data_IF_453370747134
#
_entry.id   IF_453370747134
#
_cell.length_a   1.000
_cell.length_b   1.000
_cell.length_c   1.000
_cell.angle_alpha   90.00
_cell.angle_beta   90.00
_cell.angle_gamma   90.00
#
_symmetry.space_group_name_H-M   'P 1'
#
loop_
_entity.id
_entity.type
_entity.pdbx_description
1 polymer ?
#
# COMPACT_ATOMS: atom_id res chain seq x y z
N UNK A 1 -5.98 -4.76 25.46
CA UNK A 1 -6.69 -3.21 24.72
C UNK A 1 -8.03 -3.36 24.78
N UNK A 2 -8.86 -4.29 23.94
CA UNK A 2 -10.44 -4.39 23.21
C UNK A 2 -11.25 -3.94 24.03
N UNK A 3 -10.92 -4.54 25.96
CA UNK A 3 -11.64 -4.72 26.77
C UNK A 3 -12.03 -3.24 27.27
N UNK A 4 -10.76 -2.38 27.26
CA UNK A 4 -11.03 -1.00 27.54
C UNK A 4 -11.24 -0.16 26.87
N UNK A 5 -11.71 -0.25 25.14
CA UNK A 5 -11.98 0.75 24.46
C UNK A 5 -12.56 0.04 23.35
N UNK A 6 -14.03 -0.56 23.34
CA UNK A 6 -14.91 -1.27 22.30
C UNK A 6 -15.60 -0.12 21.62
N UNK A 7 -15.79 1.13 21.42
CA UNK A 7 -16.28 2.09 20.72
C UNK A 7 -15.66 2.43 19.28
N UNK A 8 -14.16 2.73 20.22
CA UNK A 8 -13.44 3.40 18.49
C UNK A 8 -11.82 2.40 18.83
N UNK A 9 -12.12 2.46 17.02
CA UNK A 9 -10.99 1.26 16.29
C UNK A 9 -9.42 1.83 17.18
N UNK A 10 -8.65 0.75 17.71
CA UNK A 10 -7.52 1.01 17.86
C UNK A 10 -6.03 0.17 17.04
N UNK A 11 -5.04 1.18 16.58
CA UNK A 11 -4.44 0.62 15.52
C UNK A 11 -2.79 0.53 16.48
N UNK A 12 -2.05 -0.08 15.55
CA UNK A 12 -0.63 -0.10 16.24
C UNK A 12 0.54 0.84 15.09
N UNK A 13 0.83 1.67 15.83
CA UNK A 13 1.48 2.32 14.89
C UNK A 13 3.22 1.87 14.67
N UNK A 14 3.39 1.37 13.68
CA UNK A 14 5.38 1.08 12.87
C UNK A 14 5.47 1.74 12.14
N UNK A 15 7.06 1.43 12.10
CA UNK A 15 7.80 2.36 11.33
C UNK A 15 8.29 1.28 10.23
N UNK A 16 7.55 0.34 10.27
CA UNK A 16 7.84 -0.89 9.09
C UNK A 16 9.15 -0.96 8.73
N UNK A 17 10.22 -0.87 9.58
CA UNK A 17 11.89 -1.10 9.41
C UNK A 17 12.63 0.32 8.67
N UNK A 18 11.51 1.39 8.64
CA UNK A 18 12.25 2.64 7.65
C UNK A 18 12.91 3.38 8.56
N UNK A 19 12.91 3.04 10.04
CA UNK A 19 14.22 3.25 11.38
C UNK A 19 14.08 2.38 12.19
N UNK A 20 15.02 2.65 13.18
CA UNK A 20 15.53 1.01 13.87
C UNK A 20 14.95 1.61 15.08
N UNK A 21 14.24 1.38 16.15
CA UNK A 21 13.67 1.61 17.51
C UNK A 21 13.95 0.20 17.85
N UNK A 22 14.30 0.40 19.52
CA UNK A 22 14.61 -0.56 20.59
C UNK A 22 13.56 -2.01 20.55
N UNK A 23 12.35 -1.17 20.27
CA UNK A 23 11.07 -2.25 20.22
C UNK A 23 11.12 -2.76 18.79
N UNK A 24 11.06 -4.38 19.06
CA UNK A 24 11.21 -4.52 17.52
C UNK A 24 9.90 -4.95 16.74
N UNK A 25 8.68 -4.50 17.62
CA UNK A 25 7.20 -4.72 16.95
C UNK A 25 7.41 -3.29 16.09
N UNK A 26 7.79 -2.17 16.69
CA UNK A 26 8.05 -1.14 15.47
C UNK A 26 8.82 -1.09 13.71
N UNK A 27 9.82 -2.21 14.21
CA UNK A 27 10.80 -2.41 13.09
C UNK A 27 10.02 -3.31 12.33
N UNK A 28 9.34 -3.99 12.28
CA UNK A 28 8.69 -5.37 11.48
C UNK A 28 7.24 -5.42 11.21
N UNK A 29 6.61 -5.58 10.16
CA UNK A 29 5.45 -5.42 9.70
C UNK A 29 4.79 -6.62 9.80
N UNK A 30 5.60 -8.02 10.14
CA UNK A 30 5.38 -9.50 10.72
C UNK A 30 4.73 -9.34 12.48
N UNK A 31 5.70 -8.24 13.01
CA UNK A 31 5.45 -8.16 14.13
C UNK A 31 4.43 -7.12 14.72
N UNK A 32 4.46 -6.27 13.74
CA UNK A 32 3.29 -5.59 14.25
C UNK A 32 1.67 -6.02 13.75
N UNK A 33 1.51 -7.24 12.76
CA UNK A 33 0.42 -7.93 12.89
C UNK A 33 0.46 -9.01 14.16
N UNK A 34 1.49 -9.49 14.48
CA UNK A 34 1.33 -10.28 15.54
C UNK A 34 0.87 -9.59 16.89
N UNK A 35 1.36 -8.45 17.25
CA UNK A 35 0.74 -7.84 18.03
C UNK A 35 -1.05 -7.41 18.01
N UNK A 36 -1.11 -7.12 17.17
CA UNK A 36 -2.51 -6.59 16.68
C UNK A 36 -3.65 -7.59 17.10
N UNK A 37 -3.02 -8.72 16.43
CA UNK A 37 -3.80 -10.35 16.83
C UNK A 37 -3.22 -10.62 17.93
N UNK A 38 -3.34 -10.43 18.77
CA UNK A 38 -2.82 -10.75 20.05
C UNK A 38 -3.55 -9.73 20.77
N UNK A 39 -3.26 -8.37 20.82
CA UNK A 39 -4.08 -7.50 21.05
C UNK A 39 -5.67 -7.40 20.91
N UNK A 40 -6.02 -7.81 20.31
CA UNK A 40 -7.20 -7.67 19.42
C UNK A 40 -8.13 -6.47 18.86
N UNK A 41 -6.35 -5.94 18.45
CA UNK A 41 -6.33 -4.46 17.40
C UNK A 41 -7.13 -4.36 16.00
N UNK A 42 -7.74 -3.56 15.50
CA UNK A 42 -7.94 -3.67 14.54
C UNK A 42 -7.41 -3.48 12.93
N UNK A 43 -6.19 -2.75 13.28
CA UNK A 43 -5.49 -2.48 12.05
C UNK A 43 -3.78 -2.23 12.80
N UNK A 44 -2.98 -1.50 11.58
CA UNK A 44 -1.84 -1.28 11.16
C UNK A 44 -1.99 0.10 10.88
N UNK A 45 -0.95 1.08 11.50
CA UNK A 45 -0.15 2.09 10.69
C UNK A 45 0.70 2.43 10.48
N UNK A 46 1.29 2.14 9.43
CA UNK A 46 2.73 2.05 9.03
C UNK A 46 3.12 3.24 8.09
N UNK A 47 4.66 3.48 8.17
CA UNK A 47 5.62 4.60 7.31
C UNK A 47 5.19 3.85 6.18
N UNK A 48 4.70 4.88 5.08
CA UNK A 48 4.24 4.52 3.42
C UNK A 48 6.13 3.98 2.89
N UNK A 49 6.93 4.53 3.22
CA UNK A 49 8.42 3.85 2.61
C UNK A 49 8.33 1.99 3.60
N UNK A 50 8.12 1.99 4.50
CA UNK A 50 8.06 0.76 4.64
C UNK A 50 6.77 -0.50 4.45
N UNK A 51 5.82 0.07 3.73
CA UNK A 51 5.11 -0.81 2.97
C UNK A 51 5.37 -0.85 1.20
N UNK A 52 6.14 0.54 0.51
CA UNK A 52 6.85 -0.01 -0.51
C UNK A 52 8.10 -0.76 -0.43
N UNK A 53 8.89 -0.96 0.59
CA UNK A 53 9.99 -1.80 0.82
C UNK A 53 9.98 -3.21 0.73
N UNK A 54 8.65 -3.30 1.51
CA UNK A 54 7.78 -4.89 1.96
C UNK A 54 6.56 -4.87 1.11
N UNK A 55 6.11 -4.76 -0.26
CA UNK A 55 5.10 -5.04 -0.43
C UNK A 55 4.27 -6.41 -0.15
N UNK A 56 5.26 -7.42 -0.37
CA UNK A 56 4.41 -8.68 0.07
C UNK A 56 3.99 -8.87 1.68
N UNK A 57 3.57 -7.47 2.90
CA UNK A 57 3.39 -7.87 3.60
C UNK A 57 1.95 -7.11 3.57
N UNK A 58 1.26 -6.33 2.72
CA UNK A 58 0.44 -5.95 2.47
C UNK A 58 -0.92 -7.22 2.20
N UNK A 59 -0.78 -8.39 1.46
CA UNK A 59 -1.95 -9.33 1.32
C UNK A 59 -1.85 -10.25 2.99
N UNK A 60 -0.87 -10.33 3.20
CA UNK A 60 -0.41 -10.95 4.90
C UNK A 60 -1.22 -10.20 5.63
N UNK A 61 -1.46 -8.67 5.79
CA UNK A 61 -2.17 -8.04 6.70
C UNK A 61 -3.71 -7.96 6.08
N UNK A 62 -3.61 -7.93 5.13
CA UNK A 62 -5.11 -8.16 4.54
C UNK A 62 -5.82 -9.46 4.86
N UNK A 63 -5.02 -10.92 4.98
CA UNK A 63 -5.69 -11.73 4.95
C UNK A 63 -5.75 -12.05 6.59
N UNK A 64 -5.08 -11.55 7.77
CA UNK A 64 -5.12 -11.18 8.82
C UNK A 64 -6.35 -10.61 9.19
N UNK A 65 -7.17 -9.97 8.13
CA UNK A 65 -8.58 -9.36 8.65
C UNK A 65 -7.71 -7.78 9.75
N UNK A 66 -6.37 -6.92 8.96
CA UNK A 66 -6.38 -6.16 9.88
C UNK A 66 -6.83 -5.04 8.55
N UNK A 67 -6.69 -3.75 9.51
CA UNK A 67 -6.91 -2.74 8.53
C UNK A 67 -5.26 -2.54 8.20
N UNK A 68 -4.82 -1.69 7.29
CA UNK A 68 -3.68 -0.81 7.03
C UNK A 68 -3.67 0.26 6.37
N UNK A 69 -3.28 1.37 7.17
CA UNK A 69 -3.25 2.48 7.17
C UNK A 69 -1.81 3.10 6.76
N UNK A 70 -1.42 4.26 6.45
CA UNK A 70 -0.01 4.57 6.12
C UNK A 70 0.06 6.29 6.72
N UNK A 71 1.09 6.50 7.17
CA UNK A 71 1.59 8.22 7.55
C UNK A 71 3.06 8.09 6.69
N UNK A 72 3.36 9.28 6.09
CA UNK A 72 4.68 9.75 6.17
C UNK A 72 4.84 10.70 4.96
N UNK A 73 5.98 11.46 4.22
CA UNK A 73 5.73 12.06 3.17
C UNK A 73 5.55 11.24 2.19
N UNK A 74 5.90 10.51 1.74
CA UNK A 74 5.53 10.01 0.66
C UNK A 74 3.62 9.74 0.41
N UNK A 75 3.15 10.41 0.99
CA UNK A 75 1.65 9.96 1.28
C UNK A 75 1.16 11.67 0.83
N UNK A 76 2.19 12.49 0.78
CA UNK A 76 1.93 14.26 -0.16
C UNK A 76 2.12 13.83 -1.76
N UNK A 77 2.66 12.57 -2.15
CA UNK A 77 2.82 12.20 -3.43
C UNK A 77 1.30 11.29 -4.35
N UNK A 78 0.66 11.86 -5.39
CA UNK A 78 -0.64 11.33 -5.83
C UNK A 78 0.03 9.80 -6.09
N UNK A 79 0.95 9.55 -6.84
CA UNK A 79 1.71 8.71 -7.68
C UNK A 79 1.72 7.77 -6.63
N UNK A 80 2.37 7.70 -5.37
CA UNK A 80 2.51 6.89 -3.79
C UNK A 80 1.49 6.81 -3.20
N UNK A 81 0.49 7.34 -3.26
CA UNK A 81 -0.91 7.23 -2.84
C UNK A 81 -2.02 6.05 -3.72
N UNK A 82 -1.72 6.39 -5.46
CA UNK A 82 -2.30 5.79 -5.97
C UNK A 82 -2.07 3.90 -6.39
N UNK A 83 -0.34 4.37 -6.14
CA UNK A 83 -0.09 2.34 -5.96
C UNK A 83 -0.22 2.06 -4.43
N UNK A 84 -0.45 2.90 -3.55
CA UNK A 84 -0.62 2.43 -2.13
C UNK A 84 -2.62 1.65 -2.32
N UNK A 85 -2.85 2.40 -2.66
CA UNK A 85 -4.55 1.61 -3.24
C UNK A 85 -4.44 1.07 -4.12
N UNK A 86 -3.92 0.37 -5.22
CA UNK A 86 -3.54 -0.92 -5.77
C UNK A 86 -2.56 -1.85 -5.17
N UNK A 87 -2.18 -1.70 -3.99
CA UNK A 87 -1.54 -2.75 -3.19
C UNK A 87 -2.56 -3.29 -2.31
N UNK A 88 -3.70 -2.86 -1.80
CA UNK A 88 -4.88 -2.44 -1.51
C UNK A 88 -4.68 -2.06 0.45
N UNK A 89 -3.80 -0.71 0.35
CA UNK A 89 -4.28 -0.25 1.43
C UNK A 89 -5.39 0.09 1.81
N UNK A 90 -5.63 0.41 2.97
CA UNK A 90 -7.17 1.13 3.24
C UNK A 90 -7.43 2.47 3.24
N UNK A 91 -6.27 3.27 3.72
CA UNK A 91 -6.60 4.65 4.02
C UNK A 91 -5.19 5.48 3.98
N UNK A 92 -4.85 6.83 3.52
CA UNK A 92 -3.77 7.39 3.97
C UNK A 92 -3.74 8.63 4.38
N UNK A 93 -3.12 8.84 5.85
CA UNK A 93 -2.93 10.20 6.27
C UNK A 93 -2.17 10.96 5.87
N UNK A 94 -2.78 12.06 5.05
CA UNK A 94 -1.85 12.94 4.28
C UNK A 94 -1.91 15.05 5.03
N UNK A 95 -1.20 15.18 4.63
CA UNK A 95 -1.39 17.14 4.89
C UNK A 95 -1.68 18.02 3.84
N UNK A 96 -1.93 17.19 2.19
CA UNK A 96 -2.62 17.99 1.15
C UNK A 96 -4.05 17.08 0.86
N UNK A 97 -5.30 17.27 1.74
CA UNK A 97 -5.83 16.54 1.41
C UNK A 97 -7.12 16.29 -0.04
N UNK A 98 -6.91 18.03 -0.16
CA UNK A 98 -7.53 17.95 -1.80
C UNK A 98 -6.83 17.51 -2.66
N UNK A 99 -5.54 18.12 -3.13
CA UNK A 99 -4.93 17.55 -3.95
C UNK A 99 -4.70 16.46 -3.95
N UNK A 100 -4.61 15.38 -2.73
CA UNK A 100 -4.42 14.14 -3.30
C UNK A 100 -5.83 13.64 -3.68
N UNK A 101 -6.67 14.05 -2.71
CA UNK A 101 -8.38 13.33 -3.44
C UNK A 101 -8.59 13.48 -4.92
N UNK A 102 -8.20 14.69 -5.46
CA UNK A 102 -8.44 15.06 -6.77
C UNK A 102 -7.46 14.10 -7.57
N UNK A 103 -6.32 14.07 -8.17
CA UNK A 103 -5.07 13.86 -7.96
C UNK A 103 -6.04 11.94 -8.45
N UNK A 104 -5.76 11.50 -7.36
CA UNK A 104 -6.53 10.02 -6.95
C UNK A 104 -7.56 9.56 -8.05
N UNK A 105 -8.56 10.66 -7.83
CA UNK A 105 -9.81 10.02 -8.32
C UNK A 105 -9.89 10.33 -9.73
N UNK A 106 -9.49 11.22 -10.45
CA UNK A 106 -8.63 11.26 -12.16
C UNK A 106 -7.80 10.01 -12.13
N UNK A 107 -6.95 9.62 -11.57
CA UNK A 107 -6.49 8.61 -11.78
C UNK A 107 -6.93 7.10 -11.53
N UNK A 108 -7.96 6.96 -10.96
CA UNK A 108 -9.10 5.99 -10.34
C UNK A 108 -10.20 6.06 -11.82
N UNK A 109 -10.19 6.83 -12.18
CA UNK A 109 -11.38 7.46 -13.64
C UNK A 109 -10.71 6.92 -15.11
N UNK A 110 -9.18 6.68 -15.43
CA UNK A 110 -9.22 6.12 -16.38
C UNK A 110 -9.38 4.88 -16.91
N UNK A 111 -10.53 4.69 -17.59
CA UNK A 111 -10.73 3.43 -17.71
C UNK A 111 -9.68 1.88 -18.65
N UNK A 112 -9.50 0.79 -17.86
CA UNK A 112 -8.57 -0.39 -18.29
C UNK A 112 -8.87 -0.31 -19.58
N UNK A 113 -7.96 -0.19 -20.48
CA UNK A 113 -8.27 -0.38 -21.99
C UNK A 113 -8.90 -2.06 -21.91
N UNK A 114 -10.14 -1.55 -23.02
CA UNK A 114 -10.91 -3.11 -23.09
C UNK A 114 -10.12 -4.51 -23.84
N UNK A 115 -9.67 -5.30 -22.97
CA UNK A 115 -8.99 -6.70 -23.32
C UNK A 115 -9.71 -7.80 -24.00
N UNK A 116 -10.58 -7.09 -25.11
CA UNK A 116 -11.19 -7.60 -26.02
C UNK A 116 -11.04 -6.83 -27.53
N UNK A 117 -9.64 -7.09 -27.94
CA UNK A 117 -9.61 -7.18 -29.23
C UNK A 117 -8.19 -8.58 -29.82
N UNK A 118 -9.11 -9.37 -30.01
CA UNK A 118 -8.93 -10.54 -31.31
C UNK A 118 -7.44 -11.40 -31.00
N UNK A 119 -7.58 -13.00 -30.74
CA UNK A 119 -7.30 -13.67 -30.91
C UNK A 119 -6.29 -13.57 -32.28
N UNK A 120 -4.99 -14.04 -32.65
CA UNK A 120 -4.49 -15.27 -33.48
C UNK A 120 -2.64 -15.01 -33.50
N UNK A 121 -2.03 -15.74 -32.63
CA UNK A 121 -1.03 -16.70 -33.43
C UNK A 121 -0.19 -17.46 -32.74
N UNK A 122 -0.25 -18.88 -33.02
CA UNK A 122 0.35 -19.66 -32.63
C UNK A 122 1.58 -20.17 -31.62
N UNK A 123 1.25 -20.85 -30.33
CA UNK A 123 2.20 -21.71 -29.76
C UNK A 123 3.48 -21.52 -29.65
N UNK A 124 3.93 -21.08 -28.47
CA UNK A 124 4.80 -21.65 -27.29
C UNK A 124 4.93 -20.97 -26.21
N UNK A 125 5.86 -21.80 -25.15
CA UNK A 125 6.23 -21.51 -23.19
C UNK A 125 5.76 -20.53 -22.25
N UNK A 126 5.23 -21.31 -21.60
CA UNK A 126 4.71 -20.67 -20.07
C UNK A 126 6.06 -19.57 -19.72
N UNK A 127 6.38 -18.48 -20.66
CA UNK A 127 6.84 -17.46 -19.94
C UNK A 127 6.49 -16.53 -18.46
N UNK A 128 6.99 -16.66 -17.22
CA UNK A 128 6.29 -15.12 -16.42
C UNK A 128 5.28 -14.22 -17.15
N UNK A 129 4.05 -14.09 -17.10
CA UNK A 129 3.60 -13.13 -17.37
C UNK A 129 4.18 -11.68 -17.44
N UNK A 130 4.59 -11.04 -18.15
CA UNK A 130 5.16 -9.57 -18.45
C UNK A 130 3.96 -8.89 -17.42
N UNK A 131 3.81 -8.02 -17.05
CA UNK A 131 2.84 -6.89 -16.29
C UNK A 131 2.78 -6.34 -17.49
N UNK A 132 1.11 -6.25 -17.96
CA UNK A 132 1.05 -5.26 -19.01
C UNK A 132 1.09 -3.74 -18.45
N UNK A 133 1.51 -3.07 -18.56
CA UNK A 133 0.81 -1.28 -17.63
C UNK A 133 0.86 -0.95 -18.79
N UNK A 134 -0.33 0.42 -18.74
CA UNK A 134 -0.52 1.68 -19.90
C UNK A 134 0.57 2.20 -19.54
N UNK A 135 0.69 3.40 -20.58
CA UNK A 135 1.77 4.52 -20.48
C UNK A 135 1.48 5.53 -19.53
N UNK A 136 0.12 5.40 -18.87
CA UNK A 136 0.04 6.23 -17.74
C UNK A 136 0.71 5.72 -16.78
N UNK A 137 0.25 4.64 -16.40
CA UNK A 137 1.00 3.55 -15.42
C UNK A 137 2.73 3.33 -15.11
N UNK A 138 3.01 3.32 -16.54
CA UNK A 138 4.86 3.49 -16.64
C UNK A 138 5.32 4.87 -16.26
N UNK A 139 4.36 5.86 -17.07
CA UNK A 139 4.89 7.61 -16.97
C UNK A 139 5.02 7.39 -15.14
N UNK A 140 4.39 7.00 -14.46
CA UNK A 140 3.79 7.08 -13.19
C UNK A 140 5.10 6.71 -12.35
N UNK A 141 5.29 5.12 -12.82
CA UNK A 141 6.22 4.59 -11.98
C UNK A 141 7.58 5.10 -12.31
N UNK A 142 7.84 6.07 -13.63
CA UNK A 142 9.07 6.97 -13.80
C UNK A 142 9.34 8.02 -12.62
N UNK A 143 8.04 8.43 -12.13
CA UNK A 143 7.60 9.66 -11.43
C UNK A 143 8.03 9.43 -9.85
N UNK A 144 7.59 7.90 -9.44
CA UNK A 144 7.68 7.56 -8.46
C UNK A 144 8.74 7.22 -7.48
N UNK A 145 9.76 6.60 -8.67
CA UNK A 145 11.41 5.88 -8.53
C UNK A 145 12.23 6.90 -7.60
N UNK A 146 12.11 8.12 -7.80
CA UNK A 146 13.08 9.21 -7.11
C UNK A 146 12.67 9.02 -5.70
N UNK A 147 11.56 9.34 -5.52
CA UNK A 147 10.83 9.29 -4.31
C UNK A 147 11.05 8.36 -3.69
N UNK A 148 11.27 6.58 -3.76
CA UNK A 148 11.38 5.63 -2.93
C UNK A 148 13.10 5.64 -2.47
N UNK A 149 13.67 6.24 -3.54
CA UNK A 149 15.38 6.13 -3.09
C UNK A 149 16.15 7.27 -2.20
N UNK A 150 15.23 8.38 -2.16
CA UNK A 150 15.86 9.38 -0.74
C UNK A 150 15.26 8.26 0.45
#
# INVERSE_FOLDING_TARGET
MRKLQSTYPVYFLTNGGTEIYADVRRNSLEEAIKLCLASGMQGIVSEARGIFRHPAAVPKIKEANLSLLTYGTLNNVPEAVYMQHLMGVNGVIVDLVQEITEAVSELITVPEPDLNADNLSNGAAKDAATPHFSQCEISFLLRLIPELVQ
#
